data_IF_491913989935
#
_entry.id   IF_491913989935
#
_cell.length_a   1.000
_cell.length_b   1.000
_cell.length_c   1.000
_cell.angle_alpha   90.00
_cell.angle_beta   90.00
_cell.angle_gamma   90.00
#
_symmetry.space_group_name_H-M   'P 1'
#
loop_
_entity.id
_entity.type
_entity.pdbx_description
1 polymer ?
#
# COMPACT_ATOMS: atom_id res chain seq x y z
N UNK A 1 -13.29 20.76 -12.89
CA UNK A 1 -12.18 20.09 -11.49
C UNK A 1 -12.06 18.64 -12.23
N UNK A 2 -11.12 17.94 -11.43
CA UNK A 2 -10.43 16.83 -11.90
C UNK A 2 -10.87 16.29 -10.54
N UNK A 3 -11.37 14.53 -11.25
CA UNK A 3 -11.42 14.01 -9.75
C UNK A 3 -10.78 11.97 -10.21
N UNK A 4 -10.21 12.10 -9.16
CA UNK A 4 -8.60 10.67 -9.51
C UNK A 4 -9.20 9.92 -8.24
N UNK A 5 -9.19 8.11 -8.59
CA UNK A 5 -9.59 7.32 -7.71
C UNK A 5 -8.83 6.42 -8.20
N UNK A 6 -8.95 5.36 -7.10
CA UNK A 6 -7.87 4.09 -7.40
C UNK A 6 -8.48 2.88 -6.51
N UNK A 7 -8.94 1.98 -6.87
CA UNK A 7 -9.91 1.06 -6.22
C UNK A 7 -9.11 -1.05 -6.19
N UNK A 8 -9.03 -1.32 -5.53
CA UNK A 8 -8.32 -2.60 -5.39
C UNK A 8 -9.32 -3.57 -4.59
N UNK A 9 -9.30 -5.28 -4.45
CA UNK A 9 -10.24 -5.50 -3.81
C UNK A 9 -10.06 -5.72 -2.29
N UNK A 10 -11.75 -5.94 -1.88
CA UNK A 10 -12.00 -5.44 -0.25
C UNK A 10 -11.28 -6.66 0.27
N UNK A 11 -11.01 -6.92 1.55
CA UNK A 11 -10.36 -7.74 2.75
C UNK A 11 -10.73 -8.11 3.75
N UNK A 12 -11.69 -9.01 4.12
CA UNK A 12 -12.09 -9.28 4.95
C UNK A 12 -11.49 -8.97 6.68
N UNK A 13 -11.69 -8.30 7.45
CA UNK A 13 -10.57 -8.17 8.41
C UNK A 13 -10.42 -6.66 9.05
N UNK A 14 -9.94 -6.43 10.03
CA UNK A 14 -9.64 -4.98 10.63
C UNK A 14 -7.80 -5.12 10.46
N UNK A 15 -7.50 -4.80 10.08
CA UNK A 15 -5.98 -4.27 9.99
C UNK A 15 -5.05 -2.83 10.58
N UNK A 16 -4.53 -3.05 11.12
CA UNK A 16 -4.24 -1.75 12.25
C UNK A 16 -3.00 -1.30 11.34
N UNK A 17 -3.16 0.25 11.14
CA UNK A 17 -1.43 0.76 10.53
C UNK A 17 -2.08 0.85 9.06
N UNK A 18 -3.04 0.06 8.34
CA UNK A 18 -3.46 0.04 6.96
C UNK A 18 -3.45 1.64 6.51
N UNK A 19 -3.76 2.49 7.54
CA UNK A 19 -4.12 3.96 7.23
C UNK A 19 -2.56 4.90 6.76
N UNK A 20 -1.68 4.06 8.04
CA UNK A 20 -0.53 4.85 8.15
C UNK A 20 0.81 4.31 6.91
N UNK A 21 -0.04 2.77 6.43
CA UNK A 21 1.36 2.18 5.47
C UNK A 21 0.53 3.22 3.94
N UNK A 22 -0.68 3.49 4.05
CA UNK A 22 -1.47 3.95 2.46
C UNK A 22 -0.46 5.71 2.44
N UNK A 23 -0.84 6.36 3.90
CA UNK A 23 -0.42 7.36 3.56
C UNK A 23 0.97 7.29 3.41
N UNK A 24 1.90 6.47 3.76
CA UNK A 24 3.49 6.99 3.79
C UNK A 24 3.57 6.56 2.18
N UNK A 25 3.01 5.78 1.52
CA UNK A 25 3.88 5.44 0.38
C UNK A 25 2.66 5.82 -0.79
N UNK A 26 1.82 7.02 -0.49
CA UNK A 26 1.51 8.29 -1.53
C UNK A 26 1.98 8.83 -1.71
N UNK A 27 2.31 9.44 -0.36
CA UNK A 27 3.59 10.79 -0.29
C UNK A 27 4.97 10.25 -0.62
N UNK A 28 5.51 8.87 -0.12
CA UNK A 28 6.87 8.59 -0.90
C UNK A 28 6.77 8.57 -1.98
N UNK A 29 5.62 8.22 -3.10
CA UNK A 29 5.81 8.38 -4.75
C UNK A 29 5.38 9.44 -4.73
N UNK A 30 4.38 10.20 -4.32
CA UNK A 30 4.78 11.88 -4.98
C UNK A 30 6.18 12.62 -4.44
N UNK A 31 6.71 12.09 -3.43
CA UNK A 31 8.15 12.95 -3.81
C UNK A 31 9.47 12.06 -4.23
N UNK A 32 8.95 10.90 -5.05
CA UNK A 32 10.00 10.28 -6.13
C UNK A 32 9.40 10.60 -7.35
N UNK A 33 8.46 11.91 -7.82
CA UNK A 33 8.27 12.35 -9.30
C UNK A 33 7.30 12.11 -9.68
N UNK A 34 6.56 10.91 -8.99
CA UNK A 34 5.53 10.13 -9.54
C UNK A 34 3.97 11.01 -9.55
N UNK A 35 3.41 11.26 -10.70
CA UNK A 35 1.66 11.45 -10.53
C UNK A 35 0.94 10.93 -9.84
N UNK A 36 -0.12 12.15 -9.48
CA UNK A 36 -0.97 11.65 -8.44
C UNK A 36 -1.62 10.50 -8.35
N UNK A 37 -2.10 10.62 -9.81
CA UNK A 37 -3.06 9.00 -10.42
C UNK A 37 -2.10 7.88 -10.02
N UNK A 38 -1.07 7.91 -10.25
CA UNK A 38 0.42 6.99 -10.47
C UNK A 38 0.21 6.49 -8.66
N UNK A 39 1.05 7.89 -7.87
CA UNK A 39 0.97 7.28 -6.68
C UNK A 39 -0.19 7.32 -5.71
N UNK A 40 -1.66 7.18 -6.02
CA UNK A 40 -2.54 6.87 -5.59
C UNK A 40 -2.76 5.48 -5.43
N UNK A 41 -2.90 4.83 -7.14
CA UNK A 41 -2.31 3.07 -7.56
C UNK A 41 -1.61 3.02 -6.72
N UNK A 42 -0.22 3.04 -6.65
CA UNK A 42 0.72 2.42 -5.92
C UNK A 42 0.44 2.13 -4.13
N UNK A 43 -0.25 2.93 -3.84
CA UNK A 43 -0.71 3.31 -2.56
C UNK A 43 -1.84 2.14 -2.21
N UNK A 44 -2.71 2.38 -3.05
CA UNK A 44 -4.07 1.42 -3.06
C UNK A 44 -3.24 -0.15 -3.62
N UNK A 45 -2.77 -0.44 -4.26
CA UNK A 45 -2.14 -1.43 -4.94
C UNK A 45 -1.46 -2.15 -3.66
N UNK A 46 -0.81 -1.64 -3.02
CA UNK A 46 0.38 -1.72 -1.90
C UNK A 46 -0.27 -1.97 -0.29
N UNK A 47 -0.87 -1.53 -0.06
CA UNK A 47 -1.79 -1.46 0.95
C UNK A 47 -2.40 -2.87 1.12
N UNK A 48 -3.38 -3.31 -0.01
CA UNK A 48 -3.99 -3.98 -0.64
C UNK A 48 -3.09 -5.41 -0.52
N UNK A 49 -1.59 -5.27 -0.74
CA UNK A 49 -0.57 -6.65 -0.85
C UNK A 49 -0.30 -6.65 0.61
N UNK A 50 0.19 -6.02 1.19
CA UNK A 50 0.20 -5.75 2.71
C UNK A 50 -0.70 -6.55 3.44
N UNK A 51 -1.96 -6.17 3.21
CA UNK A 51 -3.32 -6.70 3.93
C UNK A 51 -3.47 -8.13 3.78
N UNK A 52 -3.12 -8.50 2.40
CA UNK A 52 -3.86 -10.03 2.11
C UNK A 52 -2.11 -10.61 2.14
N UNK A 53 -0.97 -10.38 2.46
CA UNK A 53 0.08 -10.64 3.05
C UNK A 53 -0.01 -11.07 4.70
N UNK A 54 -0.67 -10.00 5.13
CA UNK A 54 -0.36 -10.09 6.96
C UNK A 54 -1.75 -10.95 6.98
N UNK A 55 -3.05 -11.53 6.02
CA UNK A 55 -4.01 -12.06 6.47
C UNK A 55 -3.24 -13.46 6.14
N UNK A 56 -2.68 -13.75 5.02
CA UNK A 56 -2.54 -15.29 4.44
C UNK A 56 -1.14 -15.62 6.07
N UNK A 57 -0.28 -15.37 6.45
CA UNK A 57 0.37 -15.69 7.62
C UNK A 57 -0.55 -15.96 8.66
N UNK A 58 -1.46 -15.46 9.03
CA UNK A 58 -2.19 -15.46 10.31
C UNK A 58 -1.59 -14.97 11.34
N UNK A 59 -0.85 -13.69 11.38
CA UNK A 59 -0.03 -12.85 12.08
C UNK A 59 -0.94 -12.67 12.80
N UNK A 60 -0.64 -12.32 14.48
CA UNK A 60 -1.30 -11.29 15.42
C UNK A 60 -1.56 -9.84 15.04
N UNK A 61 -2.96 -9.80 14.53
CA UNK A 61 -3.68 -8.21 13.68
C UNK A 61 -3.10 -7.46 14.82
N UNK A 62 -2.63 -7.54 15.99
CA UNK A 62 -2.08 -6.21 16.93
C UNK A 62 -0.33 -5.70 16.56
N UNK A 63 0.10 -6.72 15.89
CA UNK A 63 1.55 -6.17 15.07
C UNK A 63 1.62 -5.11 14.18
N UNK A 64 0.14 -4.90 13.74
CA UNK A 64 -0.40 -4.33 12.16
C UNK A 64 0.15 -5.10 10.92
N UNK A 65 0.44 -4.46 10.04
CA UNK A 65 0.86 -4.69 8.60
C UNK A 65 1.77 -5.62 8.25
N UNK A 66 2.13 -6.74 8.03
CA UNK A 66 3.27 -6.87 7.63
C UNK A 66 3.76 -6.42 5.84
N UNK A 67 4.27 -5.61 6.33
CA UNK A 67 4.91 -4.50 4.73
C UNK A 67 5.97 -4.95 4.05
N UNK A 68 6.99 -5.68 5.22
CA UNK A 68 8.43 -5.49 5.09
C UNK A 68 8.75 -6.91 3.88
N UNK A 69 7.73 -7.62 3.89
CA UNK A 69 7.95 -8.63 2.49
C UNK A 69 7.32 -7.96 1.45
N UNK A 70 6.41 -6.79 1.28
CA UNK A 70 6.23 -6.13 0.25
C UNK A 70 7.54 -5.39 -0.76
N UNK A 71 7.98 -4.82 0.54
CA UNK A 71 9.01 -3.87 0.13
C UNK A 71 9.76 -3.69 -1.06
N UNK A 72 10.33 -5.31 -1.52
CA UNK A 72 10.89 -5.42 -2.62
C UNK A 72 9.90 -5.24 -4.09
N UNK A 73 8.70 -5.43 -3.93
CA UNK A 73 7.55 -5.28 -4.75
C UNK A 73 7.63 -3.33 -4.67
N UNK A 74 7.44 -2.65 -3.73
CA UNK A 74 7.41 -1.29 -3.90
C UNK A 74 8.54 -0.38 -4.80
N UNK A 75 9.41 -0.85 -4.34
CA UNK A 75 10.84 -0.23 -5.05
C UNK A 75 10.63 -0.54 -6.64
N UNK A 76 9.77 -1.33 -6.86
CA UNK A 76 9.79 -2.03 -8.51
C UNK A 76 8.78 -1.02 -8.68
N UNK A 77 7.67 -0.91 -7.93
CA UNK A 77 6.69 0.37 -8.43
C UNK A 77 7.19 1.70 -8.41
N UNK A 78 8.29 1.98 -7.48
CA UNK A 78 8.84 2.96 -7.99
C UNK A 78 9.22 3.24 -8.92
N UNK A 79 10.09 2.31 -9.36
CA UNK A 79 10.82 2.31 -10.58
C UNK A 79 12.82 2.43 -9.91
N UNK A 80 12.75 2.48 -9.05
CA UNK A 80 14.11 2.35 -8.12
C UNK A 80 15.01 1.27 -8.09
N UNK A 81 15.09 0.54 -8.92
CA UNK A 81 15.22 -1.21 -9.18
C UNK A 81 16.44 -1.10 -10.14
#
# INVERSE_FOLDING_TARGET
DRYIHAFSSVVNGTFHGAGDVFASILLGALLNGKRVEQALKIAVDFTVSCIVSTKKEGADLRYGLNFEQNIPRLIKNLGLD
#
